data_IF_739693321965
#
_entry.id   IF_739693321965
#
_cell.length_a   1.000
_cell.length_b   1.000
_cell.length_c   1.000
_cell.angle_alpha   90.00
_cell.angle_beta   90.00
_cell.angle_gamma   90.00
#
_symmetry.space_group_name_H-M   'P 1'
#
loop_
_entity.id
_entity.type
_entity.pdbx_description
1 polymer ?
#
# COMPACT_ATOMS: atom_id res chain seq x y z
N UNK A 1 0.42 19.73 -2.50
CA UNK A 1 -0.29 18.94 -2.32
C UNK A 1 -0.05 17.88 -1.06
N UNK A 2 -0.90 17.58 0.07
CA UNK A 2 -0.22 16.18 0.72
C UNK A 2 -0.97 15.03 0.05
N UNK A 3 0.17 14.28 -0.70
CA UNK A 3 -0.36 13.05 -0.88
C UNK A 3 0.04 12.42 0.21
N UNK A 4 -1.05 11.06 -0.04
CA UNK A 4 -0.95 9.80 1.79
C UNK A 4 0.24 9.80 1.48
N UNK A 5 1.68 9.50 2.59
CA UNK A 5 2.63 8.93 2.70
C UNK A 5 3.14 8.26 1.77
N UNK A 6 1.79 6.72 1.67
CA UNK A 6 2.36 5.69 0.77
C UNK A 6 2.27 5.78 -0.60
N UNK A 7 1.45 6.40 -1.33
CA UNK A 7 1.36 6.89 -2.64
C UNK A 7 2.91 8.19 -2.70
N UNK A 8 3.70 8.95 -1.98
CA UNK A 8 4.68 9.37 -1.82
C UNK A 8 5.48 8.49 -2.40
N UNK A 9 5.97 7.53 -1.53
CA UNK A 9 6.69 6.51 -1.47
C UNK A 9 7.08 5.95 -2.96
N UNK A 10 5.40 5.03 -3.42
CA UNK A 10 5.26 4.37 -4.47
C UNK A 10 5.47 5.32 -5.54
N UNK A 11 5.46 6.62 -5.51
CA UNK A 11 6.05 7.49 -6.78
C UNK A 11 7.18 7.51 -7.09
N UNK A 12 7.72 7.56 -5.81
CA UNK A 12 9.71 7.75 -5.79
C UNK A 12 10.00 7.07 -6.18
N UNK A 13 9.32 5.41 -5.84
CA UNK A 13 10.58 3.87 -6.51
C UNK A 13 9.90 3.71 -8.08
N UNK A 14 8.75 4.34 -8.54
CA UNK A 14 8.18 4.24 -9.88
C UNK A 14 8.90 4.92 -10.33
N UNK A 15 9.25 6.21 -10.27
CA UNK A 15 9.93 7.36 -11.00
C UNK A 15 11.03 6.58 -10.91
N UNK A 16 12.18 6.18 -10.51
CA UNK A 16 13.53 5.25 -10.07
C UNK A 16 13.29 4.26 -11.41
N UNK A 17 12.39 3.43 -11.31
CA UNK A 17 12.59 2.04 -12.20
C UNK A 17 11.82 2.16 -13.56
N UNK A 18 10.86 3.04 -13.78
CA UNK A 18 10.74 3.74 -15.19
C UNK A 18 11.68 4.26 -15.79
N UNK A 19 12.68 5.57 -14.89
CA UNK A 19 13.42 6.34 -15.48
C UNK A 19 12.59 7.42 -15.58
N UNK A 20 11.60 7.71 -15.59
CA UNK A 20 10.91 8.77 -15.15
C UNK A 20 11.02 10.25 -14.56
N UNK A 21 11.09 11.05 -14.60
CA UNK A 21 11.27 12.54 -13.33
C UNK A 21 9.69 12.33 -12.64
N UNK A 22 10.17 12.74 -10.97
CA UNK A 22 9.04 13.15 -10.38
C UNK A 22 8.55 14.35 -10.13
N UNK A 23 7.71 14.98 -10.37
CA UNK A 23 6.94 15.66 -10.33
C UNK A 23 6.35 16.15 -9.05
N UNK A 24 6.49 16.74 -8.19
CA UNK A 24 6.42 17.17 -6.67
C UNK A 24 5.67 18.97 -6.97
N UNK A 25 4.66 19.20 -6.80
CA UNK A 25 3.91 20.78 -7.09
C UNK A 25 3.70 21.04 -7.99
N UNK A 26 3.71 22.29 -8.75
CA UNK A 26 3.07 22.50 -10.34
C UNK A 26 4.15 21.89 -11.81
N UNK A 27 3.19 22.15 -11.98
CA UNK A 27 3.34 21.03 -13.65
C UNK A 27 3.52 22.40 -14.84
N UNK A 28 4.67 22.44 -15.14
CA UNK A 28 4.63 23.31 -16.57
C UNK A 28 4.80 21.91 -17.28
N UNK A 29 3.01 21.60 -18.07
CA UNK A 29 3.20 20.56 -19.28
C UNK A 29 3.59 21.24 -20.70
N UNK A 30 3.85 19.76 -21.42
CA UNK A 30 3.72 20.05 -23.18
C UNK A 30 2.55 19.32 -23.53
N UNK A 31 2.23 19.64 -24.71
CA UNK A 31 0.88 19.26 -25.72
C UNK A 31 2.27 17.59 -26.14
N UNK A 32 1.16 16.81 -25.81
CA UNK A 32 1.30 15.48 -26.05
C UNK A 32 1.79 14.60 -24.59
N UNK A 33 2.52 15.53 -23.83
CA UNK A 33 3.20 14.72 -22.26
C UNK A 33 2.03 13.38 -21.77
N UNK A 34 2.64 12.64 -21.47
CA UNK A 34 1.82 11.35 -20.41
C UNK A 34 2.19 11.70 -18.55
N UNK A 35 1.18 11.89 -17.70
CA UNK A 35 1.66 12.01 -16.64
C UNK A 35 1.08 10.92 -15.99
N UNK A 36 2.01 9.83 -15.19
CA UNK A 36 1.44 8.92 -13.86
C UNK A 36 1.41 9.44 -13.01
N UNK A 37 -0.29 9.68 -12.49
CA UNK A 37 -1.43 10.90 -11.27
C UNK A 37 -1.44 9.53 -10.08
N UNK A 38 -0.83 10.41 -8.92
CA UNK A 38 -1.44 9.72 -8.02
C UNK A 38 -2.00 10.38 -7.05
N UNK A 39 -2.59 9.87 -6.17
CA UNK A 39 -4.31 11.01 -5.29
C UNK A 39 -4.87 11.94 -5.94
N UNK A 40 -4.56 11.42 -7.46
CA UNK A 40 -5.56 12.46 -8.41
C UNK A 40 -6.73 13.54 -7.99
N UNK A 41 -7.30 12.52 -7.01
CA UNK A 41 -8.46 12.76 -6.58
C UNK A 41 -8.72 14.56 -5.44
N UNK A 42 -7.23 14.64 -5.32
CA UNK A 42 -6.89 15.84 -4.25
C UNK A 42 -6.29 17.12 -5.25
N UNK A 43 -6.25 17.02 -6.71
CA UNK A 43 -5.88 17.40 -7.58
C UNK A 43 -7.02 17.56 -8.85
N UNK A 44 -8.33 17.43 -9.03
CA UNK A 44 -9.23 17.04 -9.96
C UNK A 44 -9.43 17.76 -10.64
N UNK A 45 -9.58 19.31 -10.57
CA UNK A 45 -9.94 20.49 -10.66
C UNK A 45 -8.72 20.96 -12.14
N UNK A 46 -7.53 21.44 -11.17
CA UNK A 46 -6.36 21.41 -11.44
C UNK A 46 -6.06 19.94 -13.25
N UNK A 47 -6.32 18.94 -12.84
CA UNK A 47 -5.59 17.97 -14.05
C UNK A 47 -6.90 18.20 -14.74
N UNK A 48 -8.04 18.13 -15.05
CA UNK A 48 -9.22 18.48 -15.71
C UNK A 48 -8.65 20.01 -16.77
N UNK A 49 -8.11 20.77 -16.22
CA UNK A 49 -7.97 21.90 -16.87
C UNK A 49 -6.58 21.90 -17.60
N UNK A 50 -5.42 20.87 -17.38
CA UNK A 50 -4.64 21.18 -17.79
C UNK A 50 -5.07 20.13 -19.21
N UNK A 51 -5.54 19.27 -19.24
CA UNK A 51 -6.00 18.05 -19.87
C UNK A 51 -6.77 18.81 -21.46
N UNK A 52 -7.56 19.86 -20.96
CA UNK A 52 -8.08 20.74 -21.71
C UNK A 52 -7.26 21.35 -22.82
N UNK A 53 -6.01 22.37 -21.75
CA UNK A 53 -5.23 23.28 -22.30
C UNK A 53 -4.40 22.71 -23.46
N UNK A 54 -3.50 21.40 -22.66
CA UNK A 54 -2.22 20.79 -23.30
C UNK A 54 -2.59 19.87 -23.38
N UNK A 55 -3.76 19.64 -24.18
CA UNK A 55 -3.61 17.76 -24.54
C UNK A 55 -3.14 16.70 -24.44
N UNK A 56 -2.91 17.02 -22.64
CA UNK A 56 -1.96 15.85 -22.29
C UNK A 56 -2.54 14.26 -21.74
N UNK A 57 -2.42 13.92 -21.47
CA UNK A 57 -2.43 12.34 -21.00
C UNK A 57 -2.21 11.89 -20.01
N UNK A 58 -2.68 11.16 -19.60
CA UNK A 58 -3.23 10.69 -17.56
C UNK A 58 -3.03 9.25 -17.74
N UNK A 59 -1.62 8.48 -16.37
CA UNK A 59 -2.75 7.30 -15.59
C UNK A 59 -2.71 7.31 -14.37
N UNK A 60 -4.02 6.81 -13.91
CA UNK A 60 -4.21 7.50 -12.75
C UNK A 60 -4.30 6.14 -11.80
N UNK A 61 -3.55 6.28 -11.28
CA UNK A 61 -3.27 5.65 -9.68
C UNK A 61 -4.47 6.01 -8.79
N UNK A 62 -5.36 4.89 -8.93
CA UNK A 62 -7.01 5.31 -8.02
C UNK A 62 -6.77 5.03 -6.35
N UNK A 63 -7.26 5.80 -5.56
CA UNK A 63 -6.80 5.79 -4.17
C UNK A 63 -8.06 5.92 -3.60
N UNK A 64 -9.04 6.63 -3.68
CA UNK A 64 -10.35 6.94 -3.40
C UNK A 64 -11.15 5.91 -3.55
N UNK A 65 -12.15 5.48 -2.34
CA UNK A 65 -12.93 4.57 -2.53
C UNK A 65 -14.41 4.98 -1.90
N UNK A 66 -14.79 6.22 -2.14
CA UNK A 66 -15.96 7.10 -1.82
C UNK A 66 -16.63 6.92 -3.25
N UNK A 67 -16.01 7.91 -4.21
CA UNK A 67 -16.67 8.13 -5.85
C UNK A 67 -17.78 9.21 -5.63
N UNK A 68 -17.18 10.32 -4.19
CA UNK A 68 -18.83 10.94 -4.52
C UNK A 68 -18.16 12.14 -5.21
N UNK A 69 -16.84 12.82 -5.85
CA UNK A 69 -16.60 13.69 -6.43
C UNK A 69 -17.38 12.98 -8.48
N UNK A 70 -18.01 13.61 -8.48
CA UNK A 70 -18.48 13.27 -10.65
C UNK A 70 -17.17 13.99 -11.18
N UNK A 71 -16.34 15.39 -10.66
CA UNK A 71 -15.74 15.50 -12.00
C UNK A 71 -13.97 14.49 -11.58
N UNK A 72 -14.25 13.45 -10.53
CA UNK A 72 -12.69 13.06 -10.34
C UNK A 72 -13.43 11.78 -10.89
N UNK A 73 -15.03 11.26 -10.93
CA UNK A 73 -15.20 9.95 -11.98
C UNK A 73 -15.36 10.58 -13.34
N UNK A 74 -15.84 11.54 -13.97
CA UNK A 74 -15.09 12.21 -14.88
C UNK A 74 -13.26 11.98 -15.85
N UNK A 75 -12.37 12.28 -14.64
CA UNK A 75 -10.82 12.21 -14.97
C UNK A 75 -10.81 11.10 -14.95
N UNK A 76 -11.65 9.88 -14.40
CA UNK A 76 -10.94 8.14 -14.51
C UNK A 76 -12.11 7.94 -15.44
N UNK A 77 -12.87 8.25 -16.10
CA UNK A 77 -13.61 7.45 -17.19
C UNK A 77 -12.46 8.20 -18.36
N UNK A 78 -11.91 8.85 -18.57
CA UNK A 78 -11.05 9.65 -19.76
C UNK A 78 -10.02 9.08 -19.81
N UNK A 79 -9.64 8.33 -19.30
CA UNK A 79 -8.13 8.13 -18.41
C UNK A 79 -7.73 6.53 -18.51
N UNK A 80 -6.90 5.96 -18.59
CA UNK A 80 -6.31 4.40 -17.78
C UNK A 80 -6.52 4.53 -16.41
N UNK A 81 -7.21 3.69 -15.76
CA UNK A 81 -6.93 3.86 -14.39
C UNK A 81 -6.25 2.50 -13.43
N UNK A 82 -5.59 2.55 -12.51
CA UNK A 82 -5.01 1.39 -12.15
C UNK A 82 -5.73 1.42 -10.43
N UNK A 83 -6.07 0.53 -9.68
CA UNK A 83 -6.24 0.16 -8.60
C UNK A 83 -5.81 -0.95 -7.81
N UNK A 84 -5.25 -1.38 -6.76
CA UNK A 84 -4.33 -2.49 -5.94
C UNK A 84 -5.61 -3.20 -4.96
N UNK A 85 -6.95 -2.56 -5.11
CA UNK A 85 -8.04 -2.89 -3.99
C UNK A 85 -9.03 -3.53 -5.13
N UNK A 86 -10.04 -4.47 -4.91
CA UNK A 86 -10.93 -5.23 -5.43
C UNK A 86 -12.08 -4.49 -5.07
N UNK A 87 -12.71 -4.22 -3.90
CA UNK A 87 -13.58 -3.39 -3.81
C UNK A 87 -13.85 -2.18 -4.50
N UNK A 88 -12.90 -1.73 -4.54
CA UNK A 88 -13.18 -0.36 -5.11
C UNK A 88 -13.10 -0.63 -6.76
N UNK A 89 -12.19 -1.35 -7.25
CA UNK A 89 -12.47 -2.00 -8.74
C UNK A 89 -13.93 -2.57 -9.17
N UNK A 90 -14.44 -3.36 -8.24
CA UNK A 90 -15.66 -3.78 -8.73
C UNK A 90 -16.54 -2.22 -8.52
N UNK A 91 -16.67 -1.47 -7.54
CA UNK A 91 -17.60 -0.35 -7.62
C UNK A 91 -17.03 0.77 -8.98
N UNK A 92 -15.90 0.96 -9.19
CA UNK A 92 -16.19 1.80 -10.34
C UNK A 92 -16.03 0.66 -11.83
N UNK A 93 -16.05 -0.08 -11.76
CA UNK A 93 -16.86 -0.89 -13.05
C UNK A 93 -18.40 -1.26 -13.03
N UNK A 94 -18.32 -1.60 -11.56
CA UNK A 94 -20.07 -2.09 -11.55
C UNK A 94 -21.14 -0.80 -11.66
N UNK A 95 -20.92 0.16 -11.40
CA UNK A 95 -21.59 1.36 -10.68
C UNK A 95 -21.47 2.30 -11.69
N UNK A 96 -20.04 2.70 -12.16
CA UNK A 96 -19.41 3.96 -12.86
C UNK A 96 -19.04 3.35 -13.98
N UNK A 97 -18.79 1.97 -14.92
CA UNK A 97 -18.44 1.59 -15.99
C UNK A 97 -17.28 1.95 -16.30
N UNK A 98 -16.77 1.97 -15.22
CA UNK A 98 -15.36 2.72 -15.66
C UNK A 98 -14.04 1.32 -15.76
N UNK A 99 -13.52 0.96 -16.57
CA UNK A 99 -12.40 -0.11 -16.51
C UNK A 99 -11.38 0.10 -16.07
N UNK A 100 -10.73 -0.84 -14.89
CA UNK A 100 -9.90 -0.63 -13.60
C UNK A 100 -9.05 -1.93 -14.06
N UNK A 101 -7.71 -1.64 -14.65
CA UNK A 101 -6.82 -2.36 -14.59
C UNK A 101 -5.83 -2.68 -12.86
N UNK A 102 -6.57 -4.48 -12.14
CA UNK A 102 -5.40 -4.37 -11.41
C UNK A 102 -4.24 -4.58 -11.20
N UNK A 103 -3.45 -3.96 -10.40
CA UNK A 103 -2.66 -3.35 -9.72
C UNK A 103 -1.63 -3.80 -8.33
N UNK A 104 -0.63 -4.54 -8.07
CA UNK A 104 0.01 -4.81 -6.88
C UNK A 104 0.27 -3.70 -6.18
N UNK A 105 -0.10 -3.33 -4.92
CA UNK A 105 0.69 -2.88 -3.77
C UNK A 105 1.82 -3.54 -2.91
N UNK A 106 3.12 -2.66 -3.25
CA UNK A 106 4.14 -3.86 -2.92
C UNK A 106 5.15 -2.63 -1.85
N UNK A 107 6.00 -3.72 -1.46
CA UNK A 107 7.13 -2.90 -0.49
C UNK A 107 8.11 -2.43 -1.70
N UNK A 108 8.63 -1.02 -1.52
CA UNK A 108 9.41 -1.00 -2.79
C UNK A 108 11.15 -0.61 -2.38
N UNK A 109 11.72 -0.63 -0.90
CA UNK A 109 12.60 -1.16 -0.72
C UNK A 109 13.32 -2.77 -0.13
N UNK A 110 14.11 -2.91 -0.46
CA UNK A 110 14.88 -3.97 0.11
C UNK A 110 15.38 -4.04 1.69
N UNK A 111 14.65 -4.76 2.10
CA UNK A 111 15.08 -4.41 3.42
C UNK A 111 16.05 -5.62 3.66
N UNK A 112 17.36 -5.31 3.91
CA UNK A 112 18.52 -6.57 4.57
C UNK A 112 18.09 -7.04 5.96
N UNK A 113 17.72 -8.42 5.66
CA UNK A 113 17.43 -9.38 7.18
C UNK A 113 18.25 -8.53 8.09
N UNK A 114 17.13 -7.84 9.25
CA UNK A 114 17.40 -7.48 10.80
C UNK A 114 17.18 -8.33 11.60
N UNK A 115 18.15 -8.31 13.08
CA UNK A 115 17.59 -9.41 14.25
C UNK A 115 15.78 -8.74 14.15
N UNK A 116 14.93 -9.68 14.72
CA UNK A 116 13.65 -9.22 14.87
C UNK A 116 13.83 -9.77 16.28
N UNK A 117 14.02 -8.19 17.35
CA UNK A 117 13.88 -8.67 18.73
C UNK A 117 12.46 -8.03 19.09
N UNK A 118 11.54 -7.72 18.49
CA UNK A 118 10.34 -7.53 18.92
C UNK A 118 9.38 -9.37 18.24
N UNK A 119 8.68 -9.54 19.35
CA UNK A 119 7.99 -10.56 19.67
C UNK A 119 6.76 -10.12 18.90
N UNK A 120 6.12 -9.50 19.10
CA UNK A 120 4.67 -8.92 18.63
C UNK A 120 4.47 -7.31 18.08
N UNK A 121 4.57 -6.56 17.38
CA UNK A 121 4.62 -5.08 17.05
C UNK A 121 3.11 -4.74 16.41
N UNK A 122 2.66 -3.56 17.07
CA UNK A 122 1.53 -3.16 17.28
C UNK A 122 1.66 -1.58 16.44
N UNK A 123 1.22 -1.16 15.59
CA UNK A 123 1.03 0.03 15.34
C UNK A 123 -0.17 0.73 14.69
N UNK A 124 -0.63 1.75 15.70
CA UNK A 124 -2.05 2.21 15.85
C UNK A 124 -2.12 3.87 15.52
N UNK A 125 -3.18 4.02 15.34
CA UNK A 125 -3.51 5.35 15.20
C UNK A 125 -3.97 6.43 16.45
N UNK A 126 -4.46 5.27 17.58
CA UNK A 126 -4.65 5.75 19.04
C UNK A 126 -4.02 4.79 19.83
N UNK A 127 -3.82 5.43 21.21
CA UNK A 127 -3.59 4.05 22.44
C UNK A 127 -4.64 2.96 22.47
N UNK A 128 -4.48 1.76 22.43
CA UNK A 128 -5.30 0.03 22.97
C UNK A 128 -5.17 -0.36 23.59
N UNK A 129 -6.39 -0.59 24.47
CA UNK A 129 -6.29 -2.18 25.43
C UNK A 129 -5.83 -3.00 24.81
N UNK A 130 -5.09 -3.41 23.66
CA UNK A 130 -4.82 -4.31 23.14
C UNK A 130 -3.27 -5.10 23.51
N UNK A 131 -2.53 -4.00 24.00
CA UNK A 131 -1.54 -3.95 24.38
C UNK A 131 -1.04 -4.46 25.43
N UNK A 132 -2.32 -4.16 26.77
CA UNK A 132 -2.17 -4.32 27.64
C UNK A 132 -2.84 -5.51 28.08
N UNK A 133 -3.57 -6.09 27.16
CA UNK A 133 -4.27 -7.80 27.20
C UNK A 133 -3.03 -8.35 26.84
N UNK A 134 -2.45 -8.05 25.40
CA UNK A 134 -1.76 -9.16 25.25
C UNK A 134 -0.19 -9.25 25.93
N UNK A 135 0.46 -7.96 26.73
CA UNK A 135 1.53 -8.17 27.69
C UNK A 135 0.93 -8.92 28.62
N UNK A 136 -0.15 -8.81 29.23
CA UNK A 136 -0.88 -10.09 30.53
C UNK A 136 -1.10 -11.41 30.14
N UNK A 137 -0.89 -11.84 28.99
CA UNK A 137 -1.28 -12.85 28.54
C UNK A 137 0.45 -13.89 28.02
N UNK A 138 0.71 -12.65 27.41
CA UNK A 138 2.59 -13.06 26.67
C UNK A 138 3.66 -12.48 27.68
N UNK A 139 3.56 -12.54 29.18
CA UNK A 139 4.55 -11.97 30.07
C UNK A 139 5.80 -11.84 29.28
N UNK A 140 6.24 -12.90 29.01
CA UNK A 140 7.79 -13.41 28.50
C UNK A 140 7.85 -12.67 27.09
N UNK A 141 6.82 -12.21 26.07
CA UNK A 141 6.87 -11.99 24.94
C UNK A 141 7.43 -10.36 24.85
N UNK A 142 8.32 -9.67 23.90
CA UNK A 142 8.89 -8.69 23.68
C UNK A 142 7.47 -7.83 22.83
N UNK A 143 6.62 -7.16 23.32
CA UNK A 143 5.50 -6.30 22.72
C UNK A 143 5.97 -4.95 22.76
N UNK A 144 5.87 -3.94 21.07
CA UNK A 144 5.94 -2.99 20.90
C UNK A 144 4.79 -2.20 20.52
N UNK A 145 4.20 -1.52 20.92
CA UNK A 145 3.49 -0.44 20.31
C UNK A 145 4.19 0.83 20.06
N UNK A 146 3.15 1.78 18.89
CA UNK A 146 3.85 2.93 18.20
C UNK A 146 2.98 3.34 17.52
N UNK A 147 2.60 4.29 17.68
CA UNK A 147 1.37 5.44 17.38
C UNK A 147 2.09 5.89 16.25
N UNK A 148 1.49 5.87 14.86
CA UNK A 148 1.57 6.28 13.43
C UNK A 148 2.15 7.61 13.69
N UNK A 149 1.05 8.09 14.34
CA UNK A 149 1.76 9.60 14.80
C UNK A 149 3.71 9.92 14.67
N UNK A 150 3.81 9.09 15.74
CA UNK A 150 4.67 9.38 16.03
C UNK A 150 6.23 8.63 14.87
N UNK A 151 5.99 7.99 13.60
CA UNK A 151 6.42 8.00 12.91
C UNK A 151 6.84 8.73 11.73
N UNK A 152 7.97 9.23 11.54
CA UNK A 152 8.26 10.37 10.90
C UNK A 152 8.40 10.56 9.38
N UNK A 153 8.38 9.17 9.11
CA UNK A 153 9.02 8.99 7.26
C UNK A 153 8.61 7.42 7.05
N UNK A 154 8.90 7.00 5.89
CA UNK A 154 8.84 5.41 5.51
C UNK A 154 9.77 4.78 5.81
N UNK A 155 10.93 5.32 5.82
CA UNK A 155 12.23 4.33 6.48
C UNK A 155 12.38 4.06 8.07
N UNK A 156 11.74 4.85 8.52
CA UNK A 156 11.31 4.98 10.01
C UNK A 156 10.55 3.69 10.40
N UNK A 157 9.42 4.04 9.46
CA UNK A 157 8.18 2.96 9.48
C UNK A 157 8.83 1.40 9.00
N UNK A 158 9.80 1.25 8.08
CA UNK A 158 10.45 -0.05 7.69
C UNK A 158 11.26 -0.50 8.74
N UNK A 159 12.39 0.41 9.01
CA UNK A 159 12.97 -0.01 10.48
C UNK A 159 12.34 -0.75 11.46
N UNK A 160 11.23 -0.29 11.89
CA UNK A 160 10.14 -0.59 12.83
C UNK A 160 9.85 -2.08 12.42
N UNK A 161 9.16 -2.30 11.21
CA UNK A 161 8.17 -3.26 11.00
C UNK A 161 9.50 -4.52 10.77
N UNK A 162 10.77 -4.34 10.41
CA UNK A 162 11.65 -4.76 10.13
C UNK A 162 11.89 -5.82 11.34
N UNK A 163 11.89 -5.01 12.81
CA UNK A 163 12.31 -5.74 14.22
C UNK A 163 10.81 -6.38 14.20
N UNK A 164 9.98 -6.43 13.97
CA UNK A 164 8.91 -7.24 14.61
C UNK A 164 8.74 -8.95 13.75
N UNK A 165 8.75 -10.04 14.61
CA UNK A 165 8.59 -11.15 13.84
C UNK A 165 6.88 -11.43 13.88
N UNK A 166 6.20 -10.87 14.57
CA UNK A 166 4.70 -10.43 13.69
C UNK A 166 3.81 -9.31 13.95
N UNK A 167 3.38 -9.12 13.22
CA UNK A 167 2.70 -7.44 13.28
C UNK A 167 1.49 -8.18 13.30
N UNK A 168 0.53 -7.23 14.19
CA UNK A 168 -0.65 -7.17 14.60
C UNK A 168 -1.37 -5.85 14.06
N UNK A 169 -2.05 -6.43 12.82
CA UNK A 169 -2.53 -4.81 11.83
C UNK A 169 -3.85 -5.09 12.92
N UNK A 170 -4.32 -3.29 13.20
CA UNK A 170 -5.54 -2.96 14.07
C UNK A 170 -6.18 -1.95 12.92
N UNK A 171 -5.74 -1.54 11.48
CA UNK A 171 -6.47 -0.72 10.52
C UNK A 171 -7.04 -1.37 9.76
N UNK A 172 -8.40 -0.42 9.37
CA UNK A 172 -8.97 -0.67 8.46
C UNK A 172 -8.78 0.12 7.06
N UNK A 173 -9.58 -0.15 6.10
CA UNK A 173 -10.10 0.33 4.54
C UNK A 173 -8.03 0.06 4.01
N UNK A 174 -8.40 1.35 3.02
CA UNK A 174 -7.38 1.26 2.07
C UNK A 174 -5.70 1.24 2.67
N UNK A 175 -5.54 1.67 3.94
CA UNK A 175 -4.54 1.74 5.06
C UNK A 175 -3.86 0.33 5.85
N UNK A 176 -5.21 -0.13 5.56
CA UNK A 176 -5.23 -1.65 6.15
C UNK A 176 -4.29 -2.76 4.81
N UNK A 177 -4.63 -2.27 3.98
CA UNK A 177 -3.85 -3.27 2.84
C UNK A 177 -2.05 -2.42 2.80
N UNK A 178 -2.12 -1.29 2.60
CA UNK A 178 -0.75 -1.10 2.66
C UNK A 178 -0.01 -1.26 4.27
N UNK A 179 0.09 -0.95 4.89
CA UNK A 179 0.39 -1.72 6.78
C UNK A 179 1.14 -3.10 6.20
N UNK A 180 -0.25 -4.26 5.83
CA UNK A 180 0.07 -5.45 5.98
C UNK A 180 1.41 -5.95 4.56
N UNK A 181 0.97 -5.15 3.63
CA UNK A 181 1.93 -5.23 2.57
C UNK A 181 3.56 -4.66 3.05
N UNK A 182 3.72 -3.83 3.86
CA UNK A 182 5.09 -2.98 4.62
C UNK A 182 5.38 -4.15 5.29
N UNK A 183 4.70 -5.11 6.51
CA UNK A 183 4.93 -5.82 7.52
C UNK A 183 5.65 -6.97 6.85
N UNK A 184 4.47 -7.55 5.81
CA UNK A 184 5.16 -8.49 4.61
C UNK A 184 6.40 -8.63 4.38
N UNK A 185 6.77 -7.67 3.71
CA UNK A 185 7.94 -7.00 2.80
C UNK A 185 9.35 -7.34 3.93
N UNK A 186 8.97 -6.12 4.85
CA UNK A 186 9.88 -6.48 6.12
C UNK A 186 10.30 -8.15 6.47
N UNK A 187 9.35 -9.07 5.55
CA UNK A 187 9.63 -10.57 6.81
C UNK A 187 8.53 -10.76 8.46
N UNK A 188 7.57 -9.76 8.36
CA UNK A 188 7.05 -10.04 9.52
C UNK A 188 5.63 -11.12 9.53
N UNK A 189 5.50 -11.64 9.96
CA UNK A 189 4.47 -12.71 9.86
C UNK A 189 2.79 -11.51 10.51
N UNK A 190 1.94 -11.44 9.67
CA UNK A 190 0.76 -10.78 10.03
C UNK A 190 -0.45 -11.71 10.49
N UNK A 191 -0.90 -10.52 11.22
CA UNK A 191 -2.15 -10.90 12.37
C UNK A 191 -3.27 -9.86 11.80
N UNK A 192 -4.28 -10.10 11.80
CA UNK A 192 -4.93 -8.84 11.06
C UNK A 192 -6.47 -9.07 11.89
N UNK A 193 -6.84 -7.84 11.90
CA UNK A 193 -8.67 -7.84 12.66
C UNK A 193 -9.50 -7.79 11.26
N UNK A 194 -9.18 -7.68 10.65
CA UNK A 194 -9.70 -7.24 9.10
C UNK A 194 -9.19 -7.94 8.05
N UNK A 195 -9.93 -8.86 7.05
CA UNK A 195 -9.04 -9.36 6.21
C UNK A 195 -9.33 -8.07 4.88
N UNK A 196 -7.78 -7.74 4.22
CA UNK A 196 -7.67 -6.92 3.56
C UNK A 196 -7.70 -6.95 2.01
N UNK A 197 -8.45 -6.90 1.13
CA UNK A 197 -9.42 -7.01 0.16
C UNK A 197 -8.26 -6.16 -0.94
N UNK A 198 -7.40 -7.01 -1.16
CA UNK A 198 -6.41 -6.77 -2.15
C UNK A 198 -6.03 -7.69 -2.91
N UNK A 199 -5.08 -7.30 -4.47
CA UNK A 199 -5.15 -8.35 -5.18
C UNK A 199 -3.48 -8.43 -4.68
N UNK A 200 -2.74 -7.87 -4.35
CA UNK A 200 -1.45 -8.24 -3.48
C UNK A 200 -1.91 -9.65 -2.91
N UNK A 201 -2.44 -9.58 -1.77
CA UNK A 201 -2.85 -10.17 -0.68
C UNK A 201 -3.23 -11.79 -1.23
N UNK A 202 -3.73 -11.82 -2.00
CA UNK A 202 -4.11 -12.85 -2.94
C UNK A 202 -3.32 -14.08 -3.16
N UNK A 203 -1.95 -13.32 -3.16
CA UNK A 203 -0.29 -13.89 -3.28
C UNK A 203 0.49 -14.22 -1.54
N UNK A 204 -0.68 -13.94 -0.95
CA UNK A 204 0.12 -13.72 0.65
C UNK A 204 -0.92 -14.04 1.39
N UNK A 205 -1.87 -14.98 1.26
CA UNK A 205 -3.20 -15.50 2.14
C UNK A 205 -2.30 -16.20 3.16
N UNK A 206 -1.62 -17.31 2.87
CA UNK A 206 -0.88 -18.19 3.62
C UNK A 206 -0.07 -17.53 4.91
N UNK A 207 0.26 -16.06 5.03
CA UNK A 207 1.42 -15.51 5.73
C UNK A 207 0.49 -14.67 6.44
N UNK A 208 -0.83 -14.49 6.08
CA UNK A 208 -1.75 -13.21 6.73
C UNK A 208 -2.94 -14.19 7.65
N UNK A 209 -2.48 -13.77 8.49
CA UNK A 209 -4.01 -14.70 9.51
C UNK A 209 -4.71 -13.97 9.81
N UNK A 210 -6.37 -14.08 9.63
CA UNK A 210 -7.81 -13.24 9.95
C UNK A 210 -8.18 -13.33 10.70
N UNK A 211 -8.27 -12.99 12.31
CA UNK A 211 -8.75 -13.09 13.32
C UNK A 211 -10.25 -12.14 13.46
N UNK A 212 -10.98 -12.69 13.80
CA UNK A 212 -12.45 -11.59 14.66
C UNK A 212 -11.66 -10.96 16.02
N UNK A 213 -11.07 -11.96 16.63
CA UNK A 213 -10.57 -11.83 18.04
C UNK A 213 -8.84 -12.04 18.43
N UNK A 214 -8.22 -10.93 17.61
CA UNK A 214 -6.76 -10.64 17.85
C UNK A 214 -6.23 -11.53 19.44
N UNK A 215 -6.87 -11.34 20.44
CA UNK A 215 -6.39 -11.74 21.93
C UNK A 215 -6.45 -12.68 21.57
N UNK A 216 -7.23 -13.67 20.89
CA UNK A 216 -7.12 -14.98 21.48
C UNK A 216 -6.31 -15.82 20.16
N UNK A 217 -5.82 -15.06 19.04
CA UNK A 217 -4.48 -15.98 18.47
C UNK A 217 -3.79 -16.18 19.08
N UNK A 218 -3.15 -17.23 19.10
CA UNK A 218 -1.81 -17.65 19.61
C UNK A 218 -0.31 -17.80 19.16
N UNK A 219 0.23 -16.35 19.95
CA UNK A 219 1.76 -15.98 19.55
C UNK A 219 2.69 -16.89 19.97
N UNK A 220 1.92 -17.92 20.35
CA UNK A 220 3.40 -18.95 20.78
C UNK A 220 3.63 -19.79 19.69
N UNK A 221 3.33 -20.34 18.66
CA UNK A 221 3.19 -20.97 17.59
C UNK A 221 4.44 -20.33 16.54
N UNK A 222 5.33 -20.97 17.06
CA UNK A 222 6.79 -19.98 16.23
C UNK A 222 7.13 -20.93 15.57
N UNK A 223 6.87 -20.63 13.82
CA UNK A 223 6.99 -21.40 12.79
C UNK A 223 8.12 -20.30 12.93
N UNK A 224 9.04 -20.78 12.19
CA UNK A 224 10.88 -20.30 11.67
C UNK A 224 10.55 -19.49 10.54
N UNK A 225 10.51 -18.13 10.68
CA UNK A 225 10.07 -17.35 9.37
C UNK A 225 11.28 -17.20 8.65
N UNK A 226 12.21 -17.56 8.28
CA UNK A 226 13.73 -17.41 7.21
C UNK A 226 13.16 -18.01 5.97
N UNK A 227 12.45 -18.88 5.86
CA UNK A 227 11.57 -19.40 4.57
C UNK A 227 10.83 -18.25 3.58
N UNK A 228 10.24 -18.06 4.81
CA UNK A 228 9.30 -16.71 4.41
C UNK A 228 9.49 -15.66 3.79
N UNK A 229 10.38 -15.48 4.52
CA UNK A 229 11.34 -14.11 4.19
C UNK A 229 11.98 -14.09 2.28
N UNK A 230 12.10 -15.19 2.54
CA UNK A 230 12.50 -15.33 0.85
C UNK A 230 11.70 -15.36 -0.54
N UNK A 231 11.21 -16.18 0.27
CA UNK A 231 9.77 -15.96 -0.81
C UNK A 231 8.98 -14.89 -1.05
N UNK A 232 8.20 -13.48 0.22
CA UNK A 232 7.98 -12.78 0.06
C UNK A 232 8.86 -12.03 -0.66
N UNK A 233 9.92 -12.01 -0.02
CA UNK A 233 11.29 -11.10 -1.01
C UNK A 233 10.77 -11.38 -2.64
N UNK A 234 10.75 -12.58 -3.56
CA UNK A 234 10.77 -13.36 -4.39
C UNK A 234 9.64 -12.76 -5.17
N UNK A 235 8.03 -12.93 -4.14
CA UNK A 235 6.85 -12.52 -4.77
C UNK A 235 6.88 -11.01 -5.03
N UNK A 236 7.27 -10.00 -4.08
CA UNK A 236 7.45 -9.10 -4.55
C UNK A 236 8.22 -8.56 -5.55
N UNK A 237 9.19 -9.19 -5.35
CA UNK A 237 10.03 -8.42 -7.03
C UNK A 237 9.28 -8.81 -8.36
N UNK A 238 9.03 -9.90 -8.23
CA UNK A 238 7.48 -10.67 -9.59
C UNK A 238 6.49 -10.13 -9.28
N UNK A 239 5.76 -9.20 -9.03
CA UNK A 239 4.63 -7.96 -8.94
C UNK A 239 5.08 -7.08 -8.98
N UNK A 240 6.24 -6.15 -8.70
CA UNK A 240 7.26 -5.11 -9.48
C UNK A 240 7.18 -5.21 -10.73
N UNK A 241 7.69 -6.23 -11.14
CA UNK A 241 8.32 -6.89 -12.82
C UNK A 241 6.58 -6.66 -13.46
N UNK A 242 5.53 -6.84 -12.87
CA UNK A 242 4.02 -7.22 -13.32
C UNK A 242 4.51 -5.84 -13.78
N UNK A 243 4.01 -4.86 -12.72
CA UNK A 243 3.46 -3.73 -12.56
C UNK A 243 4.39 -2.64 -13.79
N UNK A 244 5.76 -3.17 -14.01
CA UNK A 244 6.29 -2.06 -14.76
C UNK A 244 6.21 -2.87 -15.67
N UNK A 245 5.87 -3.57 -16.41
CA UNK A 245 5.59 -4.48 -17.81
C UNK A 245 4.33 -3.53 -18.67
N UNK A 246 3.35 -3.71 -16.99
CA UNK A 246 1.49 -2.93 -17.99
C UNK A 246 1.89 -1.69 -17.88
N UNK A 247 2.34 -0.80 -17.27
CA UNK A 247 3.14 0.80 -17.22
C UNK A 247 3.62 1.54 -18.49
N UNK A 248 4.71 0.32 -18.70
CA UNK A 248 5.75 0.05 -20.37
C UNK A 248 4.86 0.35 -21.54
N UNK A 249 3.72 -0.93 -21.54
CA UNK A 249 2.97 -0.49 -22.53
C UNK A 249 2.16 0.31 -22.50
N UNK A 250 1.47 0.89 -21.84
CA UNK A 250 0.49 2.29 -21.65
C UNK A 250 1.05 3.23 -22.15
N UNK A 251 2.89 3.77 -21.45
CA UNK A 251 3.49 4.75 -21.93
C UNK A 251 3.64 4.46 -23.56
N UNK A 252 3.73 3.54 -24.05
CA UNK A 252 4.87 3.24 -25.61
C UNK A 252 3.16 3.25 -26.57
N UNK A 253 1.65 2.82 -25.99
CA UNK A 253 0.98 2.78 -26.80
C UNK A 253 0.21 4.47 -27.60
#
# INVERSE_FOLDING_TARGET
MSCDSSMNEYAIVLSQKLGIPLIQGEIAPKDGDVYIVMGGQYATAGLINLQKNYKVGYIIYNSETSFRDKFYLQLLKSNPVFDCEQHTTDILKKEHGINVLSHFFYEFMEVQGSPKPVHIGIISKSETELVEKLQKRYPDKVIKHTLIKDIKNPQQLKELMSSFKTFVNVYEGSFNTYMINQALACGARVVSHTQADSYTLKFYDEYVTTTDIIEEYDFNSEEDFKPYEELIKQLTRMMTGHNHAIISRIIKS
#
